data_IF_786807544067
#
_entry.id   IF_786807544067
#
_cell.length_a   1.000
_cell.length_b   1.000
_cell.length_c   1.000
_cell.angle_alpha   90.00
_cell.angle_beta   90.00
_cell.angle_gamma   90.00
#
_symmetry.space_group_name_H-M   'P 1'
#
loop_
_entity.id
_entity.type
_entity.pdbx_description
1 polymer ?
#
# COMPACT_ATOMS: atom_id res chain seq x y z
N UNK A 1 -10.96 42.24 22.51
CA UNK A 1 -9.50 42.04 21.67
C UNK A 1 -9.70 40.55 20.40
N UNK A 2 -9.66 40.67 19.57
CA UNK A 2 -10.11 39.56 18.75
C UNK A 2 -9.38 38.38 18.94
N UNK A 3 -9.91 36.84 19.00
CA UNK A 3 -10.29 36.50 17.66
C UNK A 3 -9.05 35.63 17.43
N UNK A 4 -8.44 34.96 17.03
CA UNK A 4 -8.55 33.47 16.68
C UNK A 4 -7.98 32.30 17.01
N UNK A 5 -8.40 31.34 17.66
CA UNK A 5 -7.86 30.11 17.02
C UNK A 5 -7.51 29.30 15.54
N UNK A 6 -5.72 29.25 15.66
CA UNK A 6 -5.70 28.78 13.94
C UNK A 6 -4.88 27.38 14.87
N UNK A 7 -5.54 26.22 15.24
CA UNK A 7 -4.94 24.93 15.07
C UNK A 7 -5.57 24.67 13.75
N UNK A 8 -4.84 24.54 12.64
CA UNK A 8 -4.83 24.19 11.32
C UNK A 8 -4.44 22.62 11.37
N UNK A 9 -5.37 22.10 11.76
CA UNK A 9 -5.36 21.03 11.62
C UNK A 9 -6.30 20.78 10.05
N UNK A 10 -5.86 20.42 9.01
CA UNK A 10 -6.37 20.13 8.13
C UNK A 10 -7.50 18.67 8.13
N UNK A 11 -8.50 19.36 8.26
CA UNK A 11 -9.70 18.48 8.25
C UNK A 11 -10.07 18.19 7.03
N UNK A 12 -9.49 17.17 5.94
CA UNK A 12 -9.76 17.10 4.76
C UNK A 12 -11.37 17.37 4.13
N UNK A 13 -12.09 18.20 4.84
CA UNK A 13 -13.39 18.83 3.98
C UNK A 13 -13.69 19.04 2.69
N UNK A 14 -12.99 18.98 1.53
CA UNK A 14 -13.34 18.79 0.23
C UNK A 14 -14.37 18.28 -0.02
N UNK A 15 -15.59 17.41 0.78
CA UNK A 15 -16.95 17.04 0.18
C UNK A 15 -18.17 17.52 0.44
N UNK A 16 -17.83 19.05 1.38
CA UNK A 16 -19.08 19.78 1.30
C UNK A 16 -19.84 19.27 1.64
N UNK A 17 -20.48 17.74 2.53
CA UNK A 17 -21.52 17.72 3.25
C UNK A 17 -22.06 16.56 2.37
N UNK A 18 -21.60 16.53 0.76
CA UNK A 18 -22.01 15.83 -0.32
C UNK A 18 -21.41 13.65 0.32
N UNK A 19 -20.84 13.78 0.85
CA UNK A 19 -20.55 12.82 1.38
C UNK A 19 -19.69 12.07 2.52
N UNK A 20 -20.50 10.63 3.10
CA UNK A 20 -20.11 10.14 4.62
C UNK A 20 -18.82 10.12 4.37
N UNK A 21 -17.88 10.41 5.70
CA UNK A 21 -16.62 9.69 5.82
C UNK A 21 -16.54 8.37 5.67
N UNK A 22 -15.52 7.81 5.16
CA UNK A 22 -15.14 6.47 5.47
C UNK A 22 -15.10 6.39 7.06
N UNK A 23 -15.67 5.11 7.63
CA UNK A 23 -15.24 4.95 9.11
C UNK A 23 -14.16 4.08 9.00
N UNK A 24 -13.15 4.36 10.19
CA UNK A 24 -12.05 3.67 10.35
C UNK A 24 -11.84 2.25 10.34
N UNK A 25 -13.18 1.43 10.26
CA UNK A 25 -13.14 -0.02 10.82
C UNK A 25 -13.11 -0.64 9.24
N UNK A 26 -13.52 0.63 8.03
CA UNK A 26 -13.45 0.20 6.87
C UNK A 26 -12.16 0.51 5.88
N UNK A 27 -10.99 1.11 6.94
CA UNK A 27 -9.76 1.51 6.45
C UNK A 27 -8.55 0.56 6.34
N UNK A 28 -7.62 0.21 5.48
CA UNK A 28 -6.40 -0.54 5.31
C UNK A 28 -5.88 0.34 5.93
N UNK A 29 -4.98 -0.20 6.88
CA UNK A 29 -4.04 0.67 7.33
C UNK A 29 -2.79 0.67 6.28
N UNK A 30 -2.11 1.73 6.01
CA UNK A 30 -0.85 1.43 5.22
C UNK A 30 0.87 1.15 6.52
N UNK A 31 1.22 0.42 5.87
CA UNK A 31 2.58 -0.09 6.11
C UNK A 31 3.58 1.19 6.13
N UNK A 32 4.06 1.34 7.19
CA UNK A 32 5.39 2.55 6.43
C UNK A 32 6.57 1.36 5.86
N UNK A 33 7.08 2.17 4.94
CA UNK A 33 8.11 1.81 3.98
C UNK A 33 9.37 2.94 3.98
N UNK A 34 10.68 2.28 3.98
CA UNK A 34 11.42 3.03 3.82
C UNK A 34 12.21 2.80 2.28
N UNK A 35 12.58 4.00 1.57
CA UNK A 35 13.24 3.61 0.56
C UNK A 35 14.31 4.65 0.47
N UNK A 36 15.29 4.25 -0.34
CA UNK A 36 16.46 5.10 -0.77
C UNK A 36 17.07 5.07 -2.33
N UNK A 37 17.77 6.17 -2.51
CA UNK A 37 18.55 5.70 -4.05
C UNK A 37 19.22 4.79 -4.71
N UNK A 38 20.20 4.75 -3.05
CA UNK A 38 21.23 3.55 -3.28
C UNK A 38 20.95 2.16 -3.37
N UNK A 39 20.34 1.50 -2.30
CA UNK A 39 20.47 0.57 -1.96
C UNK A 39 18.39 -0.04 -2.52
N UNK A 40 17.84 -1.06 -2.62
CA UNK A 40 16.60 -1.70 -3.07
C UNK A 40 15.76 -2.27 -2.24
N UNK A 41 14.70 -2.14 -1.70
CA UNK A 41 14.35 -2.60 -0.51
C UNK A 41 13.48 -4.00 -1.29
N UNK A 42 13.04 -5.33 -0.19
CA UNK A 42 12.80 -6.26 -0.84
C UNK A 42 11.38 -6.73 -0.60
N UNK A 43 10.26 -6.49 -0.94
CA UNK A 43 8.72 -7.21 -0.26
C UNK A 43 9.03 -8.42 -0.60
N UNK A 44 8.71 -9.38 0.10
CA UNK A 44 8.35 -10.84 -0.05
C UNK A 44 6.75 -11.32 0.07
N UNK A 45 6.26 -11.76 -0.98
CA UNK A 45 4.15 -11.64 -0.23
C UNK A 45 4.22 -13.13 -0.26
N UNK A 46 3.49 -13.73 0.52
CA UNK A 46 3.15 -14.98 0.78
C UNK A 46 2.34 -15.63 -1.21
N UNK A 47 1.91 -14.62 -1.60
CA UNK A 47 1.21 -14.75 -3.16
C UNK A 47 1.64 -14.23 -4.10
N UNK A 48 1.13 -14.47 -5.70
CA UNK A 48 2.13 -14.11 -6.64
C UNK A 48 1.62 -13.23 -6.98
N UNK A 49 2.19 -11.39 -6.83
CA UNK A 49 1.75 -10.25 -7.23
C UNK A 49 1.05 -10.04 -8.90
N UNK A 50 -0.09 -9.94 -8.58
CA UNK A 50 -0.82 -9.26 -9.74
C UNK A 50 -0.50 -8.20 -10.49
N UNK A 51 -0.45 -7.29 -9.36
CA UNK A 51 -1.16 -5.75 -9.15
C UNK A 51 0.06 -5.12 -8.61
N UNK A 52 0.76 -3.76 -9.25
CA UNK A 52 1.11 -3.10 -8.44
C UNK A 52 1.22 -1.81 -8.90
N UNK A 53 0.48 -0.41 -8.16
CA UNK A 53 0.42 0.69 -8.35
C UNK A 53 1.17 1.78 -7.27
N UNK A 54 1.92 2.73 -7.71
CA UNK A 54 2.84 3.89 -7.44
C UNK A 54 2.18 5.16 -7.19
N UNK A 55 2.30 5.50 -6.13
CA UNK A 55 1.10 7.02 -6.12
C UNK A 55 2.16 8.23 -6.48
N UNK A 56 3.10 7.81 -6.96
CA UNK A 56 3.80 8.78 -7.89
C UNK A 56 5.86 8.32 -8.56
N UNK A 57 6.05 8.97 -9.60
CA UNK A 57 6.91 8.95 -10.43
C UNK A 57 8.48 9.06 -9.61
N UNK A 58 8.29 9.31 -8.33
CA UNK A 58 9.45 9.30 -7.24
C UNK A 58 10.22 8.06 -6.75
N UNK A 59 9.18 7.05 -7.28
CA UNK A 59 9.34 5.60 -7.18
C UNK A 59 9.54 4.90 -8.08
N UNK A 60 10.64 3.52 -8.09
CA UNK A 60 10.29 2.88 -8.90
C UNK A 60 10.30 1.52 -8.51
N UNK A 61 9.38 0.49 -8.88
CA UNK A 61 9.30 -0.56 -8.42
C UNK A 61 9.34 -1.92 -9.51
N UNK A 62 9.71 -3.04 -9.58
CA UNK A 62 9.45 -4.23 -10.58
C UNK A 62 9.58 -5.69 -9.57
N UNK A 63 8.60 -6.40 -10.11
CA UNK A 63 9.00 -7.40 -9.75
C UNK A 63 10.11 -8.15 -9.61
N UNK A 64 11.13 -8.76 -9.13
CA UNK A 64 12.09 -9.89 -9.31
C UNK A 64 11.79 -11.05 -10.35
N UNK A 65 12.86 -10.88 -10.93
CA UNK A 65 13.26 -11.86 -12.50
C UNK A 65 13.04 -13.02 -11.29
N UNK A 66 12.34 -14.12 -11.93
CA UNK A 66 12.30 -15.86 -11.54
C UNK A 66 11.05 -15.72 -10.37
N UNK A 67 10.75 -14.78 -9.59
CA UNK A 67 9.73 -14.56 -8.83
C UNK A 67 8.76 -13.94 -8.41
N UNK A 68 7.67 -14.28 -8.54
CA UNK A 68 6.31 -13.38 -9.22
C UNK A 68 6.00 -13.28 -7.78
N UNK A 69 6.49 -13.61 -6.51
CA UNK A 69 5.93 -12.90 -5.06
C UNK A 69 7.18 -11.72 -4.59
N UNK A 70 7.94 -11.46 -5.52
CA UNK A 70 8.97 -10.45 -4.76
C UNK A 70 8.61 -9.08 -5.60
N UNK A 71 8.40 -8.25 -5.00
CA UNK A 71 8.49 -6.55 -5.33
C UNK A 71 9.85 -5.75 -4.90
N UNK A 72 10.92 -5.63 -6.22
CA UNK A 72 11.82 -4.77 -5.33
C UNK A 72 11.31 -3.33 -5.46
N UNK A 73 11.74 -2.66 -4.34
CA UNK A 73 11.21 -1.36 -4.49
C UNK A 73 12.60 -0.49 -4.22
N UNK A 74 12.73 0.77 -4.83
CA UNK A 74 13.75 1.94 -4.87
C UNK A 74 13.03 3.10 -4.93
N UNK A 75 13.72 4.17 -4.46
CA UNK A 75 13.86 5.66 -5.02
C UNK A 75 14.38 6.06 -6.31
N UNK A 76 13.45 6.37 -7.18
CA UNK A 76 13.47 7.31 -8.34
C UNK A 76 14.29 8.63 -8.76
N UNK A 77 14.31 9.40 -7.58
CA UNK A 77 15.08 10.24 -7.50
C UNK A 77 15.74 10.58 -5.55
N UNK A 78 17.04 11.17 -5.50
CA UNK A 78 17.16 11.30 -4.51
C UNK A 78 16.27 12.60 -3.45
N UNK A 79 16.02 12.26 -2.38
CA UNK A 79 15.87 13.18 -1.12
C UNK A 79 14.51 13.77 -1.03
N UNK A 80 13.65 12.98 -1.69
CA UNK A 80 11.84 13.53 -1.95
C UNK A 80 11.59 13.93 -0.63
N UNK A 81 10.76 14.87 -0.84
CA UNK A 81 10.68 15.51 0.84
C UNK A 81 8.87 14.89 1.10
N UNK A 82 8.02 14.86 -0.34
CA UNK A 82 6.35 14.33 0.07
C UNK A 82 6.73 12.73 0.24
N UNK A 83 5.95 12.21 1.07
CA UNK A 83 5.72 10.70 1.18
C UNK A 83 4.44 10.52 0.09
N UNK A 84 4.92 9.49 -0.39
CA UNK A 84 4.28 8.77 -1.51
C UNK A 84 3.10 7.46 -0.68
N UNK A 85 2.47 6.98 -2.06
CA UNK A 85 2.19 5.57 -1.64
C UNK A 85 2.47 4.27 -2.60
N UNK A 86 2.46 2.90 -2.02
CA UNK A 86 2.66 2.08 -2.82
C UNK A 86 1.30 1.28 -2.31
N UNK A 87 0.90 0.61 -3.35
CA UNK A 87 -0.16 -0.58 -3.06
C UNK A 87 -0.05 -1.79 -3.81
N UNK A 88 0.11 -3.01 -3.66
CA UNK A 88 0.68 -4.45 -3.96
C UNK A 88 -0.83 -5.41 -3.59
N UNK A 89 -1.29 -5.93 -4.75
CA UNK A 89 -2.21 -6.91 -4.67
C UNK A 89 -2.06 -8.19 -5.30
N UNK A 90 -2.43 -9.12 -4.43
CA UNK A 90 -1.58 -10.39 -4.79
C UNK A 90 -2.96 -11.49 -5.57
N UNK A 91 -2.52 -12.30 -7.05
CA UNK A 91 -3.90 -13.46 -7.09
C UNK A 91 -4.46 -14.12 -6.22
N UNK A 92 -4.10 -14.16 -4.61
CA UNK A 92 -5.05 -14.49 -3.75
C UNK A 92 -6.15 -13.61 -2.86
N UNK A 93 -5.71 -12.65 -3.77
CA UNK A 93 -7.28 -11.22 -3.45
C UNK A 93 -6.37 -10.33 -2.22
N UNK A 94 -5.20 -10.55 -1.49
CA UNK A 94 -4.78 -9.89 -0.84
C UNK A 94 -4.22 -8.71 -1.32
N UNK A 95 -4.67 -7.42 -0.63
CA UNK A 95 -4.18 -6.44 -0.54
C UNK A 95 -3.17 -5.66 0.56
N UNK A 96 -1.94 -5.03 -0.08
CA UNK A 96 -1.31 -4.77 1.11
C UNK A 96 -0.77 -2.29 0.31
N UNK A 97 -0.90 -2.04 1.27
CA UNK A 97 -1.11 -0.60 1.53
C UNK A 97 0.03 -0.15 2.04
N UNK A 98 1.16 0.78 1.20
CA UNK A 98 2.05 1.08 2.02
C UNK A 98 2.07 2.29 1.60
N UNK A 99 2.80 3.51 3.39
CA UNK A 99 3.12 5.09 2.65
C UNK A 99 4.56 4.80 2.83
N UNK A 100 5.06 5.22 1.75
CA UNK A 100 6.94 5.50 1.45
C UNK A 100 7.12 6.63 1.95
N UNK A 101 8.24 6.72 2.32
CA UNK A 101 9.48 8.00 2.34
C UNK A 101 10.78 7.74 2.22
N UNK A 102 11.45 8.25 1.79
CA UNK A 102 12.84 8.73 1.41
C UNK A 102 13.78 8.35 2.76
N UNK A 103 14.42 7.62 2.54
CA UNK A 103 15.59 7.41 3.94
C UNK A 103 17.02 7.84 3.24
N UNK A 104 17.96 7.96 3.92
CA UNK A 104 19.69 7.84 3.17
C UNK A 104 19.88 6.81 3.88
N UNK A 105 19.72 5.87 4.53
CA UNK A 105 19.55 4.64 5.54
C UNK A 105 18.46 3.94 5.77
N UNK A 106 17.59 3.14 4.75
CA UNK A 106 16.46 2.49 5.27
C UNK A 106 16.70 1.25 6.06
N UNK A 107 16.28 1.26 7.66
CA UNK A 107 16.48 0.43 8.20
C UNK A 107 16.28 -1.29 8.07
N UNK A 108 15.52 -1.11 6.97
CA UNK A 108 14.73 -2.64 6.27
C UNK A 108 14.34 -2.82 5.16
N UNK A 109 15.68 -3.60 4.22
CA UNK A 109 16.06 -3.64 2.93
C UNK A 109 15.36 -4.67 2.65
N UNK A 110 14.87 -5.93 3.38
CA UNK A 110 14.08 -7.16 3.03
C UNK A 110 13.09 -6.95 4.45
N UNK A 111 11.45 -7.55 3.54
CA UNK A 111 10.60 -7.29 4.41
C UNK A 111 9.41 -8.37 3.94
N UNK A 112 9.29 -9.69 5.09
CA UNK A 112 8.42 -10.60 4.54
C UNK A 112 6.84 -10.22 5.41
N UNK A 113 5.84 -10.08 4.07
CA UNK A 113 4.88 -9.64 4.11
C UNK A 113 3.55 -11.14 4.34
N UNK A 114 3.91 -12.45 4.95
CA UNK A 114 3.43 -13.52 5.63
C UNK A 114 2.69 -13.37 7.07
N UNK A 115 2.98 -12.51 8.01
CA UNK A 115 3.11 -12.30 9.18
C UNK A 115 1.75 -11.65 9.44
N UNK A 116 1.24 -10.51 8.52
CA UNK A 116 1.17 -9.22 9.06
C UNK A 116 -0.89 -9.72 8.36
N UNK A 117 -0.90 -10.41 8.11
CA UNK A 117 -2.39 -11.13 7.43
C UNK A 117 -3.04 -12.18 8.95
N UNK A 118 -1.89 -12.70 9.67
CA UNK A 118 -2.36 -13.81 10.85
C UNK A 118 -2.97 -12.56 12.05
N UNK A 119 -2.81 -11.56 12.14
CA UNK A 119 -3.03 -11.06 13.58
C UNK A 119 -4.02 -10.90 13.92
N UNK A 120 -5.29 -11.40 14.11
CA UNK A 120 -6.28 -11.56 15.14
C UNK A 120 -6.87 -12.38 15.38
N UNK A 121 -7.17 -13.32 15.92
CA UNK A 121 -8.20 -14.09 17.04
C UNK A 121 -9.23 -14.55 15.93
N UNK A 122 -9.06 -15.45 15.37
CA UNK A 122 -10.03 -16.23 14.49
C UNK A 122 -11.21 -14.99 12.97
N UNK A 123 -10.57 -13.62 13.03
CA UNK A 123 -11.19 -12.71 12.33
C UNK A 123 -10.69 -12.60 11.44
N UNK A 124 -10.57 -13.03 10.22
CA UNK A 124 -10.18 -12.54 8.85
C UNK A 124 -9.89 -11.48 9.03
N UNK A 125 -8.91 -11.11 8.40
CA UNK A 125 -8.68 -9.36 8.30
C UNK A 125 -9.17 -8.72 7.63
N UNK A 126 -9.23 -7.35 7.76
CA UNK A 126 -10.67 -6.27 7.05
C UNK A 126 -9.97 -6.57 5.61
N UNK A 127 -8.44 -6.72 5.13
CA UNK A 127 -7.81 -6.54 3.55
C UNK A 127 -8.34 -7.84 3.02
N UNK A 128 -8.95 -8.74 3.60
CA UNK A 128 -9.48 -9.84 2.50
C UNK A 128 -11.33 -9.60 1.91
N UNK A 129 -11.21 -8.21 1.36
CA UNK A 129 -12.10 -7.67 0.75
C UNK A 129 -12.17 -8.51 -0.68
N UNK A 130 -13.36 -9.16 -0.97
CA UNK A 130 -12.83 -10.04 -2.72
C UNK A 130 -12.60 -9.21 -3.60
N UNK A 131 -11.38 -8.85 -3.82
CA UNK A 131 -10.73 -8.47 -4.80
C UNK A 131 -10.92 -8.89 -6.18
N UNK A 132 -12.35 -8.70 -6.78
CA UNK A 132 -12.73 -9.58 -7.86
C UNK A 132 -11.86 -9.04 -9.06
N UNK A 133 -10.95 -9.82 -9.69
CA UNK A 133 -10.03 -9.62 -11.07
C UNK A 133 -10.65 -9.91 -12.08
N UNK A 134 -11.10 -8.87 -12.78
CA UNK A 134 -11.63 -9.59 -14.37
C UNK A 134 -11.21 -9.95 -15.17
N UNK A 135 -9.96 -10.51 -15.09
CA UNK A 135 -8.80 -11.01 -16.06
C UNK A 135 -8.30 -12.46 -15.70
N UNK A 136 -9.33 -13.13 -14.84
CA UNK A 136 -9.09 -15.05 -14.89
C UNK A 136 -10.43 -15.20 -16.06
N UNK A 137 -10.49 -15.48 -16.74
CA UNK A 137 -11.87 -16.05 -17.75
C UNK A 137 -11.50 -17.26 -17.27
N UNK A 138 -12.71 -17.45 -16.76
CA UNK A 138 -13.05 -18.78 -15.83
C UNK A 138 -15.00 -18.53 -16.06
N UNK A 139 -15.76 -18.88 -17.10
CA UNK A 139 -16.96 -18.71 -17.62
C UNK A 139 -17.64 -18.65 -16.29
N UNK A 140 -18.49 -18.07 -16.40
CA UNK A 140 -19.86 -17.92 -15.26
C UNK A 140 -20.57 -19.74 -15.78
N UNK A 141 -20.87 -20.00 -14.79
CA UNK A 141 -21.79 -21.44 -15.01
C UNK A 141 -23.13 -20.98 -15.06
N UNK A 142 -23.34 -20.59 -16.79
CA UNK A 142 -24.83 -20.75 -16.94
C UNK A 142 -25.72 -21.99 -15.92
N UNK A 143 -26.58 -21.44 -15.37
CA UNK A 143 -27.77 -22.15 -15.25
C UNK A 143 -28.37 -21.99 -13.52
#
# INVERSE_FOLDING_TARGET
TDTLRTQMRSTGDLYQGMSRAIPNGRMVVPYGLEVTFDKTTHLIFPAAICYVDLGSNNLIAGKAEGAENVLRVKAAVRDFETETNLSVICDDGSLYSFNVKYADEPEKLSVEMADFLSQSDGRLPANRSDIYFKELGRESPML
#
